data_IF_426998850966
#
_entry.id   IF_426998850966
#
_cell.length_a   1.000
_cell.length_b   1.000
_cell.length_c   1.000
_cell.angle_alpha   90.00
_cell.angle_beta   90.00
_cell.angle_gamma   90.00
#
_symmetry.space_group_name_H-M   'P 1'
#
loop_
_entity.id
_entity.type
_entity.pdbx_description
1 polymer ?
#
# COMPACT_ATOMS: atom_id res chain seq x y z
N UNK A 1 13.75 16.52 7.20
CA UNK A 1 12.49 15.73 6.74
C UNK A 1 12.83 14.01 7.71
N UNK A 2 11.89 13.97 8.43
CA UNK A 2 12.24 12.66 8.83
C UNK A 2 10.93 12.05 8.31
N UNK A 3 11.52 10.49 7.33
CA UNK A 3 10.36 10.37 6.68
C UNK A 3 10.66 8.52 6.89
N UNK A 4 8.86 7.98 7.58
CA UNK A 4 8.95 6.62 7.89
C UNK A 4 8.50 5.52 6.83
N UNK A 5 8.87 4.29 6.61
CA UNK A 5 9.15 3.71 5.24
C UNK A 5 8.92 2.18 6.21
N UNK A 6 7.92 1.94 5.42
CA UNK A 6 7.15 0.64 5.44
C UNK A 6 7.76 -0.48 4.51
N UNK A 7 8.07 -2.01 4.84
CA UNK A 7 8.67 -2.91 4.00
C UNK A 7 8.19 -3.79 3.23
N UNK A 8 7.01 -3.15 3.27
CA UNK A 8 6.08 -4.26 1.97
C UNK A 8 6.76 -3.70 -0.08
N UNK A 9 6.59 -5.57 -0.60
CA UNK A 9 6.63 -5.31 -1.74
C UNK A 9 6.29 -4.48 -2.46
N UNK A 10 5.05 -4.13 -2.35
CA UNK A 10 4.62 -2.81 -3.41
C UNK A 10 5.17 -1.04 -3.05
N UNK A 11 6.28 -1.28 -2.19
CA UNK A 11 7.18 -0.21 -1.79
C UNK A 11 8.18 -0.28 -2.87
N UNK A 12 8.98 -1.66 -2.70
CA UNK A 12 9.99 -1.75 -3.59
C UNK A 12 10.75 -0.95 -4.67
N UNK A 13 9.72 -0.89 -5.48
CA UNK A 13 10.23 -0.16 -6.57
C UNK A 13 10.51 1.48 -5.87
N UNK A 14 9.67 2.13 -5.09
CA UNK A 14 9.68 3.64 -4.21
C UNK A 14 10.96 3.62 -3.74
N UNK A 15 11.00 2.90 -2.89
CA UNK A 15 13.02 2.49 -1.79
C UNK A 15 13.78 2.87 -2.54
N UNK A 16 13.41 1.64 -4.36
CA UNK A 16 14.99 2.17 -4.62
C UNK A 16 15.22 3.53 -5.39
N UNK A 17 13.98 4.00 -5.88
CA UNK A 17 14.03 5.36 -6.38
C UNK A 17 14.01 6.33 -5.25
N UNK A 18 14.01 6.32 -4.26
CA UNK A 18 14.53 7.59 -3.18
C UNK A 18 15.71 7.51 -2.86
N UNK A 19 16.21 6.01 -2.58
CA UNK A 19 17.64 5.71 -2.35
C UNK A 19 18.80 6.40 -3.51
N UNK A 20 18.28 6.34 -4.41
CA UNK A 20 18.89 6.75 -5.98
C UNK A 20 19.13 8.21 -5.80
N UNK A 21 17.55 9.09 -5.45
CA UNK A 21 17.56 10.51 -5.91
C UNK A 21 17.80 11.16 -4.42
N UNK A 22 17.84 10.73 -3.05
CA UNK A 22 18.47 11.32 -1.96
C UNK A 22 19.87 11.33 -2.26
N UNK A 23 20.02 12.57 -1.96
CA UNK A 23 21.95 12.93 -2.06
C UNK A 23 22.65 12.58 -0.76
N UNK A 24 21.60 12.98 0.19
CA UNK A 24 22.24 13.06 1.98
C UNK A 24 22.03 11.59 2.18
N UNK A 25 23.51 10.88 2.62
CA UNK A 25 23.56 9.98 3.46
C UNK A 25 23.28 9.80 5.19
N UNK A 26 23.05 11.07 5.59
CA UNK A 26 22.04 11.02 7.19
C UNK A 26 20.81 10.26 7.04
N UNK A 27 19.94 10.89 5.93
CA UNK A 27 18.87 11.25 5.33
C UNK A 27 18.36 9.61 5.12
N UNK A 28 19.35 8.80 4.19
CA UNK A 28 19.11 7.94 4.28
C UNK A 28 19.13 6.69 4.93
N UNK A 29 20.02 6.90 5.81
CA UNK A 29 20.28 6.21 7.30
C UNK A 29 19.25 6.44 7.86
N UNK A 30 18.78 7.53 8.13
CA UNK A 30 17.45 7.92 8.82
C UNK A 30 16.26 7.22 8.53
N UNK A 31 16.19 7.17 6.94
CA UNK A 31 14.84 6.34 6.22
C UNK A 31 14.63 5.21 6.73
N UNK A 32 16.41 4.07 6.70
CA UNK A 32 16.46 2.67 7.36
C UNK A 32 16.12 2.51 8.43
N UNK A 33 16.87 3.45 9.45
CA UNK A 33 16.70 3.10 10.61
C UNK A 33 15.12 3.52 11.21
N UNK A 34 14.80 4.44 10.86
CA UNK A 34 13.01 4.41 11.07
C UNK A 34 11.84 3.61 9.92
N UNK A 35 12.45 2.45 9.68
CA UNK A 35 11.80 1.36 9.39
C UNK A 35 10.95 0.83 10.22
N UNK A 36 9.55 0.65 10.05
CA UNK A 36 8.65 -0.50 10.96
C UNK A 36 7.28 -1.57 9.82
N UNK A 37 6.58 -1.76 10.81
CA UNK A 37 5.37 -2.19 10.67
C UNK A 37 4.23 -0.69 10.07
N UNK A 38 3.11 -1.77 9.70
CA UNK A 38 2.50 -0.41 9.64
C UNK A 38 2.01 0.66 10.41
N UNK A 39 1.33 -0.23 11.32
CA UNK A 39 0.59 -0.15 12.63
C UNK A 39 1.74 0.84 13.69
N UNK A 40 2.83 1.25 13.95
CA UNK A 40 3.54 1.47 14.14
C UNK A 40 4.07 2.63 13.67
N UNK A 41 4.01 2.78 12.42
CA UNK A 41 4.35 3.99 11.42
C UNK A 41 3.23 5.13 11.38
N UNK A 42 2.00 4.33 11.66
CA UNK A 42 0.37 5.13 11.74
C UNK A 42 0.67 5.82 12.98
N UNK A 43 1.09 5.20 13.79
CA UNK A 43 0.99 5.83 15.66
C UNK A 43 1.87 6.85 15.64
N UNK A 44 3.08 6.69 15.05
CA UNK A 44 4.24 7.67 14.55
C UNK A 44 4.06 9.12 14.51
N UNK A 45 3.21 8.64 12.98
CA UNK A 45 2.77 9.61 12.25
C UNK A 45 1.34 10.69 12.66
N UNK A 46 0.91 9.82 13.19
CA UNK A 46 -0.39 10.67 14.45
C UNK A 46 0.07 11.81 15.50
N UNK A 47 1.47 10.86 15.95
CA UNK A 47 1.99 11.92 17.11
C UNK A 47 3.02 12.56 16.55
N UNK A 48 3.29 12.86 15.62
CA UNK A 48 3.93 13.90 14.70
C UNK A 48 5.79 13.41 15.09
N UNK A 49 5.64 12.41 15.39
CA UNK A 49 7.10 11.92 15.75
C UNK A 49 7.84 11.44 14.54
N UNK A 50 6.88 11.80 12.80
CA UNK A 50 7.95 11.32 11.88
C UNK A 50 6.69 12.75 10.76
N UNK A 51 7.57 13.32 10.02
CA UNK A 51 6.98 14.21 8.97
C UNK A 51 6.29 13.29 8.20
N UNK A 52 6.61 12.39 7.25
CA UNK A 52 6.00 12.03 6.21
C UNK A 52 6.01 10.23 5.71
N UNK A 53 4.84 9.40 5.81
CA UNK A 53 4.78 8.18 5.68
C UNK A 53 3.50 8.01 5.03
N UNK A 54 3.73 7.04 4.49
CA UNK A 54 2.42 6.06 3.81
C UNK A 54 1.56 5.65 4.72
N UNK A 55 0.07 5.99 4.45
CA UNK A 55 -0.57 5.82 5.55
C UNK A 55 -2.12 5.23 4.94
N UNK A 56 -2.37 3.77 5.30
CA UNK A 56 -3.66 3.27 5.23
C UNK A 56 -4.40 3.77 4.33
N UNK A 57 -5.70 4.20 3.57
CA UNK A 57 -6.36 4.85 3.32
C UNK A 57 -7.34 5.35 4.23
N UNK A 58 -7.81 4.25 5.20
CA UNK A 58 -8.74 4.59 6.08
C UNK A 58 -8.36 5.69 7.24
N UNK A 59 -6.92 4.85 7.95
CA UNK A 59 -6.38 6.28 8.66
C UNK A 59 -6.04 7.33 7.93
N UNK A 60 -5.70 7.67 6.97
CA UNK A 60 -5.22 8.73 6.20
C UNK A 60 -6.84 9.68 6.29
N UNK A 61 -7.38 9.56 6.95
CA UNK A 61 -8.95 10.12 6.73
C UNK A 61 -8.52 11.65 7.78
N UNK A 62 -9.05 12.97 7.28
CA UNK A 62 -8.42 14.28 7.61
C UNK A 62 -6.70 14.53 7.48
N UNK A 63 -6.30 13.96 6.95
CA UNK A 63 -4.68 14.13 6.97
C UNK A 63 -4.42 14.68 5.26
N UNK A 64 -3.43 15.41 5.59
CA UNK A 64 -2.45 15.91 4.60
C UNK A 64 -1.77 14.72 3.90
N UNK A 65 -2.32 14.77 2.52
CA UNK A 65 -0.94 13.49 1.34
C UNK A 65 -1.07 14.03 0.14
N UNK A 66 -0.08 13.77 -0.19
CA UNK A 66 0.63 14.21 -1.47
C UNK A 66 -0.28 13.07 -2.86
N UNK A 67 0.04 13.86 -4.36
CA UNK A 67 -1.03 12.98 -5.48
C UNK A 67 -0.04 11.41 -5.35
N UNK A 68 0.59 11.08 -4.47
CA UNK A 68 0.84 9.90 -4.08
C UNK A 68 0.50 8.84 -3.27
N UNK A 69 0.54 7.74 -3.80
CA UNK A 69 -0.33 6.38 -2.99
C UNK A 69 0.10 5.02 -3.65
N UNK A 70 -0.60 4.04 -3.34
CA UNK A 70 -0.38 2.34 -3.77
C UNK A 70 -1.94 2.30 -3.92
N UNK A 71 -1.98 2.04 -5.48
CA UNK A 71 -3.14 2.38 -6.11
C UNK A 71 -3.18 0.89 -6.95
N UNK A 72 -4.85 0.03 -6.98
CA UNK A 72 -4.87 -1.10 -8.19
C UNK A 72 -6.09 -0.64 -9.15
N UNK A 73 -6.02 -0.36 -10.33
CA UNK A 73 -6.58 -0.07 -10.69
C UNK A 73 -7.72 -1.44 -11.59
N UNK A 74 -7.17 -2.48 -10.96
CA UNK A 74 -7.94 -4.25 -11.43
C UNK A 74 -7.57 -4.41 -9.73
N UNK A 75 -7.57 -6.17 -10.40
CA UNK A 75 -6.82 -6.82 -9.74
C UNK A 75 -5.87 -6.44 -8.87
N UNK A 76 -5.68 -6.71 -7.81
CA UNK A 76 -3.98 -6.42 -6.91
C UNK A 76 -3.17 -7.75 -6.45
N UNK A 77 -3.93 -9.17 -6.35
CA UNK A 77 -3.82 -10.09 -5.87
C UNK A 77 -3.19 -10.87 -4.77
N UNK A 78 -2.66 -9.34 -4.22
CA UNK A 78 -2.25 -9.39 -2.86
C UNK A 78 -3.32 -8.82 -1.46
N UNK A 79 -4.58 -8.60 -1.58
CA UNK A 79 -5.89 -8.06 -1.04
C UNK A 79 -6.56 -9.60 -1.39
N UNK A 80 -6.79 -10.72 -0.66
CA UNK A 80 -7.91 -11.32 -0.86
C UNK A 80 -9.17 -11.82 0.23
N UNK A 81 -10.08 -12.05 0.14
CA UNK A 81 -11.18 -12.09 0.77
C UNK A 81 -11.49 -14.05 0.47
N UNK A 82 -10.89 -14.75 1.11
CA UNK A 82 -11.56 -16.54 1.13
C UNK A 82 -12.58 -16.72 1.81
N UNK A 83 -13.66 -17.01 0.89
CA UNK A 83 -15.16 -17.22 1.65
C UNK A 83 -14.98 -18.42 2.59
N UNK A 84 -16.03 -18.48 3.69
CA UNK A 84 -16.13 -19.23 4.58
C UNK A 84 -15.97 -18.18 6.23
N UNK A 85 -15.51 -19.01 7.26
CA UNK A 85 -16.02 -18.09 8.23
C UNK A 85 -15.04 -16.68 8.03
N UNK A 86 -16.05 -15.72 8.78
CA UNK A 86 -15.55 -14.88 8.68
C UNK A 86 -14.31 -14.02 9.78
N UNK A 87 -13.00 -13.69 9.29
CA UNK A 87 -11.59 -13.51 9.55
C UNK A 87 -10.98 -11.95 9.35
N UNK A 88 -10.31 -11.39 10.16
CA UNK A 88 -10.34 -10.23 10.29
C UNK A 88 -8.62 -10.15 9.84
N UNK A 89 -7.78 -9.16 9.00
CA UNK A 89 -6.40 -9.51 9.01
C UNK A 89 -5.89 -8.37 9.94
N UNK A 90 -5.05 -8.71 11.39
CA UNK A 90 -4.60 -7.70 11.61
C UNK A 90 -3.61 -6.43 11.50
N UNK A 91 -3.20 -6.64 10.39
CA UNK A 91 -2.13 -6.05 9.49
C UNK A 91 -2.98 -5.20 8.42
N UNK A 92 -4.19 -4.90 8.54
CA UNK A 92 -4.94 -4.00 7.76
C UNK A 92 -6.30 -3.62 8.47
N UNK A 93 -6.33 -2.61 8.39
CA UNK A 93 -7.79 -1.43 8.97
C UNK A 93 -8.55 -1.57 7.42
N UNK A 94 -7.82 -1.26 6.34
CA UNK A 94 -8.62 -0.49 5.21
C UNK A 94 -9.01 -1.99 4.03
N UNK A 95 -8.31 -2.89 4.57
CA UNK A 95 -8.45 -4.38 3.86
C UNK A 95 -9.85 -4.86 4.69
N UNK A 96 -9.99 -4.47 5.73
CA UNK A 96 -10.81 -5.35 6.69
C UNK A 96 -12.13 -4.32 6.25
N UNK A 97 -11.94 -3.39 6.02
CA UNK A 97 -13.25 -2.32 5.80
C UNK A 97 -13.48 -2.43 4.50
N UNK A 98 -12.81 -2.72 3.17
CA UNK A 98 -13.25 -2.76 2.15
C UNK A 98 -14.04 -4.07 2.23
N UNK A 99 -13.70 -4.94 2.77
CA UNK A 99 -14.52 -6.16 2.74
C UNK A 99 -16.15 -6.16 3.27
N UNK A 100 -16.06 -4.92 4.35
CA UNK A 100 -17.36 -4.43 5.22
C UNK A 100 -17.88 -3.92 4.03
N UNK A 101 -17.79 -3.27 3.50
CA UNK A 101 -18.04 -1.57 2.23
C UNK A 101 -18.45 -2.47 1.19
N UNK A 102 -18.19 -3.46 0.78
CA UNK A 102 -18.58 -4.69 0.03
C UNK A 102 -19.59 -5.81 0.26
N UNK A 103 -19.96 -6.03 1.56
CA UNK A 103 -20.95 -6.61 1.95
C UNK A 103 -20.70 -7.81 1.80
N UNK A 104 -19.27 -8.43 1.40
CA UNK A 104 -18.37 -9.83 1.70
C UNK A 104 -18.29 -10.10 3.38
N UNK A 105 -18.47 -11.38 2.95
CA UNK A 105 -17.98 -12.47 4.26
C UNK A 105 -17.19 -13.31 4.40
N UNK A 106 -15.73 -13.12 4.75
CA UNK A 106 -15.11 -14.36 5.05
C UNK A 106 -13.38 -14.44 5.25
N UNK A 107 -12.06 -14.74 5.37
CA UNK A 107 -11.19 -14.49 5.79
C UNK A 107 -10.47 -13.16 5.12
N UNK A 108 -9.90 -11.81 5.35
CA UNK A 108 -9.39 -11.67 4.82
C UNK A 108 -7.83 -11.46 4.78
N UNK A 109 -7.31 -11.66 3.39
CA UNK A 109 -5.66 -12.15 3.99
C UNK A 109 -5.32 -11.07 2.45
N UNK A 110 -3.74 -10.53 3.48
CA UNK A 110 -3.32 -9.05 2.84
C UNK A 110 -1.37 -9.49 3.02
N UNK A 111 -1.37 -8.45 1.47
CA UNK A 111 0.41 -8.22 1.52
C UNK A 111 1.09 -9.73 1.26
N UNK A 112 2.02 -9.75 1.21
CA UNK A 112 3.16 -10.58 0.81
C UNK A 112 3.04 -12.32 1.42
N UNK A 113 1.94 -12.34 1.91
CA UNK A 113 1.55 -13.94 2.56
C UNK A 113 0.35 -14.16 1.83
N UNK A 114 -0.82 -12.96 1.01
CA UNK A 114 -1.59 -13.20 0.55
C UNK A 114 -1.49 -13.54 -1.12
N UNK A 115 -0.17 -12.81 -1.65
CA UNK A 115 0.40 -13.07 -2.53
C UNK A 115 0.85 -14.40 -2.79
N UNK A 116 2.04 -14.95 -1.83
CA UNK A 116 2.17 -16.42 -1.76
C UNK A 116 0.79 -17.42 -2.46
N UNK A 117 -0.18 -16.82 -1.18
CA UNK A 117 -1.77 -17.40 -0.72
C UNK A 117 -2.19 -17.70 -2.93
N UNK A 118 -2.51 -16.73 -3.22
CA UNK A 118 -2.64 -16.70 -4.17
C UNK A 118 -1.88 -17.21 -5.53
N UNK A 119 -0.80 -17.47 -5.49
CA UNK A 119 0.00 -18.37 -6.29
C UNK A 119 0.24 -19.95 -6.11
N UNK A 120 0.19 -20.36 -4.66
CA UNK A 120 0.19 -21.95 -4.13
C UNK A 120 -1.20 -22.68 -4.29
N UNK A 121 -2.61 -21.57 -4.29
CA UNK A 121 -3.48 -21.97 -3.88
C UNK A 121 -4.17 -21.94 -5.13
N UNK A 122 -3.98 -22.03 -6.47
CA UNK A 122 -4.75 -21.54 -7.58
C UNK A 122 -6.06 -22.08 -7.49
N UNK A 123 -6.70 -23.26 -7.28
CA UNK A 123 -8.13 -23.80 -6.99
C UNK A 123 -9.25 -23.38 -6.65
N UNK A 124 -7.80 -22.56 -5.45
CA UNK A 124 -8.73 -22.37 -4.22
C UNK A 124 -9.75 -20.69 -4.90
N UNK A 125 -10.93 -21.04 -3.95
CA UNK A 125 -11.81 -19.84 -4.47
C UNK A 125 -11.29 -18.63 -3.53
N UNK A 126 -10.82 -17.56 -4.23
CA UNK A 126 -10.40 -16.48 -3.46
C UNK A 126 -11.10 -15.41 -4.11
N UNK A 127 -11.17 -13.98 -3.54
CA UNK A 127 -11.94 -12.82 -4.44
C UNK A 127 -11.02 -12.12 -3.88
N UNK A 128 -10.80 -11.56 -5.03
CA UNK A 128 -8.96 -10.10 -5.28
C UNK A 128 -11.13 -8.70 -4.37
N UNK A 129 -10.03 -8.07 -3.52
CA UNK A 129 -11.68 -6.87 -3.06
C UNK A 129 -11.11 -6.05 -4.13
N UNK A 130 -10.24 -5.49 -5.03
CA UNK A 130 -9.43 -4.38 -5.76
C UNK A 130 -10.69 -4.68 -6.98
N UNK A 131 -10.78 -6.14 -7.15
CA UNK A 131 -11.37 -6.22 -8.40
C UNK A 131 -13.55 -6.48 -8.15
N UNK A 132 -13.19 -6.63 -6.77
CA UNK A 132 -14.55 -6.64 -6.35
C UNK A 132 -15.05 -5.11 -6.41
N UNK A 133 -14.23 -4.23 -5.74
CA UNK A 133 -14.46 -2.94 -5.89
C UNK A 133 -14.69 -2.16 -7.19
N UNK A 134 -13.48 -2.66 -8.20
CA UNK A 134 -13.73 -2.13 -9.13
C UNK A 134 -15.36 -2.38 -10.23
N UNK A 135 -15.60 -3.56 -9.96
CA UNK A 135 -16.74 -4.15 -10.52
C UNK A 135 -18.08 -3.31 -9.87
N UNK A 136 -17.92 -3.07 -8.77
CA UNK A 136 -19.26 -2.52 -8.58
C UNK A 136 -19.40 -1.06 -8.35
N UNK A 137 -17.90 -0.23 -8.43
CA UNK A 137 -18.14 1.26 -8.57
C UNK A 137 -17.62 1.59 -9.87
N UNK A 138 -16.89 0.66 -10.80
CA UNK A 138 -16.06 1.41 -11.52
C UNK A 138 -15.01 2.29 -11.31
N UNK A 139 -14.65 1.86 -10.47
CA UNK A 139 -12.81 3.09 -10.10
C UNK A 139 -12.15 1.92 -9.42
N UNK A 140 -10.44 2.91 -9.63
CA UNK A 140 -9.48 2.36 -8.96
C UNK A 140 -9.80 2.38 -7.28
N UNK A 141 -9.12 1.26 -6.58
CA UNK A 141 -8.81 1.23 -5.74
C UNK A 141 -7.26 1.99 -4.76
N UNK A 142 -7.48 2.90 -3.93
CA UNK A 142 -6.26 3.00 -3.09
C UNK A 142 -6.05 2.76 -1.89
N UNK A 143 -4.95 1.89 -1.71
CA UNK A 143 -4.50 1.07 -0.79
C UNK A 143 -4.03 1.95 0.54
N UNK A 144 -3.22 3.53 0.56
CA UNK A 144 -2.17 4.07 0.95
C UNK A 144 -2.32 5.26 0.54
N UNK A 145 -1.96 6.52 1.00
CA UNK A 145 -1.42 7.49 0.74
C UNK A 145 0.08 8.07 1.08
N UNK A 146 0.68 8.70 0.85
CA UNK A 146 2.09 9.61 1.25
C UNK A 146 1.78 10.53 2.29
N UNK A 147 1.20 10.29 2.80
CA UNK A 147 1.15 11.76 3.76
C UNK A 147 2.08 12.40 4.72
N UNK A 148 2.11 13.72 4.92
CA UNK A 148 2.94 14.77 5.57
C UNK A 148 2.17 15.71 6.54
N UNK A 149 3.30 16.14 7.22
CA UNK A 149 2.84 17.03 8.60
C UNK A 149 3.74 17.99 8.48
N UNK A 150 5.05 18.37 7.72
CA UNK A 150 5.72 19.28 7.48
C UNK A 150 6.75 18.89 6.17
N UNK A 151 7.69 19.44 5.64
CA UNK A 151 8.00 19.45 4.42
C UNK A 151 7.35 19.00 3.06
N UNK A 152 5.93 19.86 2.62
CA UNK A 152 5.71 19.43 1.47
C UNK A 152 6.29 19.46 0.09
N UNK A 153 7.24 20.39 0.47
CA UNK A 153 7.87 21.22 -0.63
C UNK A 153 8.92 19.76 -1.19
N UNK A 154 9.35 19.59 -0.31
CA UNK A 154 10.67 18.54 -0.01
C UNK A 154 9.99 17.35 -0.42
N UNK A 155 9.29 16.84 -0.13
CA UNK A 155 8.42 15.42 0.06
C UNK A 155 8.05 15.58 -1.29
N UNK A 156 7.17 16.20 -2.41
CA UNK A 156 6.39 16.99 -3.54
C UNK A 156 7.96 16.87 -4.67
N UNK A 157 8.93 17.59 -4.49
CA UNK A 157 10.21 17.26 -5.17
C UNK A 157 10.91 16.00 -5.20
N UNK A 158 10.54 15.42 -4.05
CA UNK A 158 11.63 14.29 -4.03
C UNK A 158 10.64 12.76 -5.45
N UNK A 159 9.24 13.21 -4.83
CA UNK A 159 8.26 12.31 -5.66
C UNK A 159 7.86 12.66 -7.12
N UNK A 160 8.02 13.65 -7.07
CA UNK A 160 7.64 14.52 -8.61
C UNK A 160 8.25 13.27 -9.96
N UNK A 161 9.18 12.98 -9.87
CA UNK A 161 9.55 12.27 -10.86
C UNK A 161 9.84 10.52 -10.71
N UNK A 162 8.80 10.52 -9.49
CA UNK A 162 8.69 8.87 -9.44
C UNK A 162 8.25 8.23 -10.64
N UNK A 163 8.52 7.77 -11.33
CA UNK A 163 8.20 6.72 -12.46
C UNK A 163 8.37 5.01 -12.46
N UNK A 164 7.74 4.06 -11.93
CA UNK A 164 7.75 3.09 -11.91
C UNK A 164 8.33 1.99 -12.91
N UNK A 165 8.13 2.96 -14.01
CA UNK A 165 8.77 1.82 -15.63
C UNK A 165 10.33 1.86 -15.80
N UNK A 166 10.52 3.13 -15.38
CA UNK A 166 11.74 3.51 -15.51
C UNK A 166 12.81 2.49 -13.52
N UNK A 167 12.12 2.36 -12.84
CA UNK A 167 12.81 1.29 -11.52
C UNK A 167 13.26 0.15 -11.67
N UNK A 168 14.50 0.18 -12.56
CA UNK A 168 15.34 -1.42 -12.40
C UNK A 168 15.35 -1.96 -11.19
N UNK A 169 15.01 -3.08 -10.48
CA UNK A 169 15.10 -3.50 -9.40
C UNK A 169 16.42 -4.31 -9.32
N UNK A 170 17.73 -4.17 -8.90
CA UNK A 170 19.14 -5.30 -8.45
C UNK A 170 18.40 -6.44 -7.89
N UNK A 171 19.36 -7.48 -8.66
CA UNK A 171 18.68 -9.12 -8.42
C UNK A 171 19.09 -9.13 -6.73
N UNK A 172 20.23 -8.85 -5.91
CA UNK A 172 20.35 -8.83 -4.77
C UNK A 172 19.17 -8.44 -4.04
N UNK A 173 18.68 -7.23 -4.12
CA UNK A 173 17.48 -6.70 -3.61
C UNK A 173 16.40 -7.79 -3.74
N UNK A 174 16.28 -8.13 -5.19
CA UNK A 174 14.69 -8.71 -5.55
C UNK A 174 15.07 -10.17 -4.71
N UNK A 175 16.04 -10.79 -4.52
CA UNK A 175 16.60 -11.76 -3.72
C UNK A 175 15.95 -11.77 -2.26
N UNK A 176 16.34 -10.63 -1.65
CA UNK A 176 15.90 -10.62 -0.39
C UNK A 176 14.85 -10.69 -0.01
N UNK A 177 13.67 -9.71 -1.16
CA UNK A 177 12.53 -9.52 -0.68
C UNK A 177 11.54 -11.02 -1.00
N UNK A 178 12.02 -11.58 -1.85
CA UNK A 178 12.17 -13.48 -2.32
C UNK A 178 12.28 -13.86 -1.10
N UNK A 179 13.24 -14.18 -0.06
CA UNK A 179 13.62 -14.90 0.47
C UNK A 179 12.75 -14.63 1.70
N UNK A 180 12.33 -13.38 2.04
CA UNK A 180 11.67 -12.76 3.23
C UNK A 180 10.57 -12.90 3.50
N UNK A 181 9.82 -12.56 1.58
CA UNK A 181 7.92 -13.05 1.88
C UNK A 181 8.18 -14.36 1.30
N UNK A 182 8.76 -15.19 0.81
CA UNK A 182 8.40 -16.73 0.43
C UNK A 182 7.98 -16.38 -1.11
N UNK A 183 7.83 -15.44 -1.55
CA UNK A 183 7.03 -15.26 -2.87
C UNK A 183 8.28 -14.92 -4.22
N UNK A 184 8.11 -15.80 -4.93
CA UNK A 184 9.00 -15.80 -6.00
C UNK A 184 9.55 -15.00 -6.22
N UNK A 185 10.78 -14.38 -7.16
CA UNK A 185 11.37 -13.01 -7.94
C UNK A 185 10.35 -12.76 -9.27
N UNK A 186 9.69 -13.84 -9.37
CA UNK A 186 8.87 -13.73 -10.78
C UNK A 186 7.43 -13.59 -10.43
N UNK A 187 6.98 -13.58 -9.57
CA UNK A 187 5.65 -13.61 -8.94
C UNK A 187 5.55 -11.65 -8.37
N UNK A 188 7.03 -11.58 -7.61
CA UNK A 188 7.15 -10.09 -6.93
C UNK A 188 6.90 -9.48 -8.55
N UNK A 189 7.83 -9.69 -9.46
CA UNK A 189 7.82 -8.71 -10.78
C UNK A 189 6.38 -8.41 -11.05
N UNK A 190 5.46 -9.25 -11.40
CA UNK A 190 4.49 -9.49 -11.97
C UNK A 190 3.75 -8.73 -11.05
N UNK A 191 3.65 -9.05 -9.69
CA UNK A 191 2.72 -8.01 -8.77
C UNK A 191 2.93 -6.67 -8.99
N UNK A 192 4.15 -6.33 -8.73
CA UNK A 192 4.51 -4.78 -8.86
C UNK A 192 4.16 -4.11 -10.38
N UNK A 193 3.91 -5.18 -11.59
CA UNK A 193 3.34 -4.58 -12.83
C UNK A 193 1.59 -4.07 -12.46
N UNK A 194 1.11 -4.75 -11.25
CA UNK A 194 -0.82 -4.66 -11.03
C UNK A 194 -0.62 -3.17 -10.48
N UNK A 195 0.45 -2.75 -8.97
CA UNK A 195 0.33 -1.33 -8.54
C UNK A 195 1.10 -0.31 -9.22
N UNK A 196 -0.19 1.12 -8.98
CA UNK A 196 0.34 2.29 -9.77
C UNK A 196 0.37 3.68 -8.23
N UNK A 197 0.84 4.39 -8.21
CA UNK A 197 1.39 5.11 -7.00
C UNK A 197 0.74 6.19 -7.31
N UNK A 198 0.22 6.96 -8.43
CA UNK A 198 -0.10 8.70 -9.15
C UNK A 198 -1.64 8.59 -8.54
N UNK A 199 -1.80 9.61 -8.22
CA UNK A 199 -3.36 9.56 -7.82
C UNK A 199 -3.83 10.76 -8.26
N UNK A 200 -4.66 10.45 -9.71
CA UNK A 200 -5.38 11.45 -10.88
C UNK A 200 -6.89 11.42 -9.97
N UNK A 201 -7.83 11.78 -10.52
CA UNK A 201 -9.15 12.05 -10.51
C UNK A 201 -10.14 10.93 -10.21
N UNK A 202 -9.39 10.03 -10.45
CA UNK A 202 -10.32 8.58 -10.67
C UNK A 202 -9.96 8.25 -9.05
N UNK A 203 -8.80 8.11 -8.86
CA UNK A 203 -8.09 7.36 -7.46
C UNK A 203 -8.91 8.34 -6.15
N UNK A 204 -8.69 9.76 -6.48
CA UNK A 204 -9.16 10.97 -5.30
C UNK A 204 -10.64 10.66 -5.13
N UNK A 205 -11.61 10.62 -6.45
CA UNK A 205 -12.88 9.90 -5.99
C UNK A 205 -12.93 8.63 -5.22
N UNK A 206 -12.22 8.12 -6.25
CA UNK A 206 -12.23 6.55 -4.93
C UNK A 206 -12.12 6.39 -3.89
N UNK A 207 -11.24 7.34 -3.43
CA UNK A 207 -10.93 7.53 -1.79
C UNK A 207 -11.71 8.29 -1.47
N UNK A 208 -12.59 8.56 -1.83
CA UNK A 208 -13.02 9.76 -1.14
C UNK A 208 -14.59 8.79 -0.71
N UNK A 209 -14.86 8.05 -2.11
CA UNK A 209 -16.10 7.07 -1.70
C UNK A 209 -15.66 6.47 -0.81
N UNK A 210 -14.73 5.88 -0.74
CA UNK A 210 -14.79 4.47 0.47
C UNK A 210 -14.20 5.06 1.77
N UNK A 211 -14.12 6.40 1.90
CA UNK A 211 -14.02 7.31 3.38
C UNK A 211 -15.35 7.45 3.65
N UNK A 212 -15.94 8.04 2.49
CA UNK A 212 -17.76 7.85 2.93
C UNK A 212 -18.32 6.70 3.09
N UNK A 213 -18.23 5.51 2.54
CA UNK A 213 -18.78 4.39 2.71
C UNK A 213 -18.12 3.78 4.16
N UNK A 214 -16.77 3.80 4.17
CA UNK A 214 -16.79 3.30 5.73
C UNK A 214 -17.17 4.23 7.10
N UNK A 215 -17.60 5.84 6.29
CA UNK A 215 -18.01 6.15 8.04
C UNK A 215 -19.55 5.98 8.06
N UNK A 216 -20.23 5.89 6.88
CA UNK A 216 -21.52 5.29 6.52
C UNK A 216 -21.71 4.21 7.90
N UNK A 217 -20.71 3.32 8.06
CA UNK A 217 -20.91 1.83 8.38
C UNK A 217 -20.27 1.71 9.82
N UNK A 218 -19.84 3.24 9.88
CA UNK A 218 -19.33 3.22 11.62
C UNK A 218 -17.73 3.09 11.41
N UNK A 219 -17.24 2.84 10.22
CA UNK A 219 -15.74 2.27 10.29
C UNK A 219 -14.04 3.35 10.58
N UNK A 220 -13.65 3.09 11.19
CA UNK A 220 -12.76 4.26 11.92
C UNK A 220 -11.21 3.72 11.61
#
# INVERSE_FOLDING_TARGET
MIFAKIDFINLLPFHIFIKKNIKSSQLKASIEYKKSYPSLITNKFKKRKVDSAFISSIASRNEKFLNFGIVAHDEVLSVLLVPGVEQSDYQSKTSNALAKVLDLKGKVIIGDKALNFYHENKDEEKIDLAKQWKNKYNLPFVFAVLCFNANEKALTKLTKNFNKKYIKIPQYILEQYSIRSGVSKKHILEYLKKIDYDLGIKEKRALKLFLKLTKEKGLK
#
